data_IF_353869662564
#
_entry.id   IF_353869662564
#
_cell.length_a   1.000
_cell.length_b   1.000
_cell.length_c   1.000
_cell.angle_alpha   90.00
_cell.angle_beta   90.00
_cell.angle_gamma   90.00
#
_symmetry.space_group_name_H-M   'P 1'
#
loop_
_entity.id
_entity.type
_entity.pdbx_description
1 polymer ?
#
# COMPACT_ATOMS: atom_id res chain seq x y z
N UNK A 1 29.17 -6.26 26.79
CA UNK A 1 29.52 -6.18 25.35
C UNK A 1 28.64 -7.59 25.03
N UNK A 2 27.00 -7.47 24.84
CA UNK A 2 26.47 -8.27 24.46
C UNK A 2 26.52 -8.10 22.53
N UNK A 3 27.01 -8.58 21.95
CA UNK A 3 26.99 -8.88 20.35
C UNK A 3 26.04 -8.42 19.71
N UNK A 4 25.34 -7.96 19.36
CA UNK A 4 24.72 -7.45 18.57
C UNK A 4 23.94 -8.51 17.16
N UNK A 5 23.48 -9.65 17.85
CA UNK A 5 23.11 -10.99 17.07
C UNK A 5 21.80 -10.56 16.09
N UNK A 6 21.29 -9.48 15.69
CA UNK A 6 20.64 -9.39 15.08
C UNK A 6 21.04 -8.68 13.39
N UNK A 7 22.19 -8.60 13.11
CA UNK A 7 23.06 -8.38 11.80
C UNK A 7 22.66 -9.82 11.18
N UNK A 8 22.53 -11.16 11.63
CA UNK A 8 23.29 -12.45 11.01
C UNK A 8 22.07 -13.08 10.51
N UNK A 9 20.89 -12.46 10.68
CA UNK A 9 19.45 -13.41 10.35
C UNK A 9 18.83 -12.66 9.03
N UNK A 10 18.87 -14.44 8.51
CA UNK A 10 17.75 -14.31 7.24
C UNK A 10 16.52 -13.77 7.66
N UNK A 11 16.67 -12.48 6.41
CA UNK A 11 14.86 -12.17 5.96
C UNK A 11 14.33 -12.57 4.71
N UNK A 12 13.21 -13.24 5.06
CA UNK A 12 12.50 -14.09 3.86
C UNK A 12 11.55 -12.66 3.26
N UNK A 13 11.33 -13.00 1.97
CA UNK A 13 10.67 -11.96 1.29
C UNK A 13 9.76 -12.37 0.23
N UNK A 14 8.52 -11.87 0.46
CA UNK A 14 7.90 -12.60 -0.77
C UNK A 14 6.75 -11.63 -1.52
N UNK A 15 7.05 -11.31 -2.90
CA UNK A 15 6.42 -10.16 -3.84
C UNK A 15 7.06 -8.89 -4.18
N UNK A 16 7.84 -9.03 -5.43
CA UNK A 16 8.46 -8.07 -5.78
C UNK A 16 8.65 -7.24 -6.55
N UNK A 17 6.99 -7.01 -6.34
CA UNK A 17 6.12 -5.93 -7.95
C UNK A 17 6.38 -4.58 -7.71
N UNK A 18 5.92 -3.62 -7.52
CA UNK A 18 6.24 -2.32 -7.88
C UNK A 18 6.80 -1.77 -6.60
N UNK A 19 6.30 -1.69 -5.48
CA UNK A 19 6.65 -1.46 -3.94
C UNK A 19 7.62 -2.65 -3.63
N UNK A 20 7.35 -4.22 -3.59
CA UNK A 20 8.42 -5.05 -3.35
C UNK A 20 9.79 -5.28 -3.52
N UNK A 21 9.71 -4.43 -4.54
CA UNK A 21 11.59 -5.08 -5.31
C UNK A 21 12.10 -3.15 -4.50
N UNK A 22 11.70 -2.34 -3.88
CA UNK A 22 11.84 -0.85 -3.47
C UNK A 22 12.09 -1.25 -1.92
N UNK A 23 11.31 -2.24 -1.70
CA UNK A 23 11.76 -2.72 -0.13
C UNK A 23 12.33 -3.65 0.10
N UNK A 24 12.89 -4.43 -0.77
CA UNK A 24 13.34 -5.79 -0.58
C UNK A 24 15.10 -5.03 -0.94
N UNK A 25 15.00 -3.98 -2.04
CA UNK A 25 16.18 -3.26 -1.96
C UNK A 25 16.89 -2.36 -1.01
N UNK A 26 16.14 -1.96 -0.23
CA UNK A 26 15.98 -1.39 1.13
C UNK A 26 16.57 -2.12 1.92
N UNK A 27 16.21 -3.32 2.06
CA UNK A 27 16.07 -4.30 3.37
C UNK A 27 17.96 -4.45 2.54
N UNK A 28 18.31 -5.32 1.88
CA UNK A 28 19.82 -5.28 1.28
C UNK A 28 20.19 -3.80 1.14
N UNK A 29 20.33 -2.73 1.23
CA UNK A 29 20.78 -1.63 1.21
C UNK A 29 21.48 -1.41 2.59
N UNK A 30 20.27 -1.73 3.67
CA UNK A 30 20.68 -2.00 5.17
C UNK A 30 21.34 -2.78 5.78
N UNK A 31 21.88 -3.86 5.05
CA UNK A 31 23.03 -5.21 5.21
C UNK A 31 21.90 -6.33 5.73
N UNK A 32 20.79 -6.60 5.58
CA UNK A 32 19.81 -8.03 5.49
C UNK A 32 20.36 -8.75 5.02
N UNK A 33 20.42 -10.28 5.05
CA UNK A 33 20.51 -10.91 4.15
C UNK A 33 19.08 -11.37 3.77
N UNK A 34 19.06 -11.31 2.52
CA UNK A 34 17.44 -12.01 2.05
C UNK A 34 17.38 -13.17 1.46
N UNK A 35 16.07 -14.04 1.64
CA UNK A 35 15.36 -15.06 0.68
C UNK A 35 14.50 -14.17 0.47
N UNK A 36 14.13 -14.71 -1.20
CA UNK A 36 13.23 -14.23 -2.16
C UNK A 36 12.89 -14.71 -2.78
N UNK A 37 11.21 -14.27 -3.08
CA UNK A 37 10.58 -14.73 -4.15
C UNK A 37 9.18 -14.39 -4.49
N UNK A 38 9.85 -14.19 -5.89
CA UNK A 38 8.11 -13.74 -6.75
C UNK A 38 7.67 -15.10 -7.73
N UNK A 39 6.46 -15.08 -8.08
CA UNK A 39 6.35 -15.69 -9.62
C UNK A 39 6.97 -15.05 -10.63
N UNK A 40 7.68 -14.17 -10.83
CA UNK A 40 8.12 -13.78 -11.88
C UNK A 40 9.97 -13.61 -11.93
N UNK A 41 10.57 -14.03 -12.70
CA UNK A 41 11.97 -14.42 -12.17
C UNK A 41 12.89 -13.23 -12.77
N UNK A 42 12.06 -12.15 -13.80
CA UNK A 42 12.52 -11.34 -13.74
C UNK A 42 12.42 -10.20 -13.17
N UNK A 43 11.62 -9.93 -12.12
CA UNK A 43 11.67 -9.30 -10.09
C UNK A 43 12.50 -9.88 -10.05
N UNK A 44 13.15 -11.12 -9.36
CA UNK A 44 13.78 -11.86 -9.09
C UNK A 44 15.67 -11.23 -9.17
N UNK A 45 16.14 -11.85 -10.49
CA UNK A 45 17.31 -11.33 -11.01
C UNK A 45 17.70 -10.07 -10.33
N UNK A 46 17.20 -8.90 -10.60
CA UNK A 46 18.10 -7.17 -10.04
C UNK A 46 18.70 -7.96 -8.58
N UNK A 47 17.52 -8.63 -7.58
CA UNK A 47 17.90 -8.43 -6.12
C UNK A 47 19.05 -9.70 -5.77
N UNK A 48 19.16 -10.82 -6.52
CA UNK A 48 20.08 -11.74 -6.14
C UNK A 48 21.27 -11.04 -6.99
N UNK A 49 21.48 -9.77 -8.03
CA UNK A 49 22.82 -9.47 -8.65
C UNK A 49 23.21 -8.91 -7.61
N UNK A 50 22.33 -8.70 -6.27
CA UNK A 50 23.11 -7.65 -5.07
C UNK A 50 22.85 -8.76 -3.53
N UNK A 51 23.28 -9.85 -3.94
CA UNK A 51 23.42 -10.84 -2.88
C UNK A 51 22.56 -11.41 -2.29
N UNK A 52 21.29 -11.47 -2.43
CA UNK A 52 19.45 -11.79 -2.15
C UNK A 52 19.91 -13.18 -2.42
N UNK A 53 19.31 -14.31 -1.93
CA UNK A 53 19.15 -16.00 -2.17
C UNK A 53 17.41 -16.09 -2.54
N UNK A 54 17.66 -16.26 -4.04
CA UNK A 54 16.53 -16.57 -4.52
C UNK A 54 16.08 -18.05 -4.18
N UNK A 55 14.36 -18.11 -4.03
CA UNK A 55 13.83 -18.92 -3.74
C UNK A 55 13.03 -19.89 -4.57
N UNK A 56 12.42 -20.87 -4.50
CA UNK A 56 11.91 -21.36 -5.62
C UNK A 56 9.96 -21.37 -5.25
N UNK A 57 9.69 -21.47 -3.98
CA UNK A 57 8.65 -21.29 -3.83
C UNK A 57 8.31 -20.07 -2.35
N UNK A 58 7.11 -19.74 -2.06
CA UNK A 58 6.65 -19.13 -0.88
C UNK A 58 7.28 -19.86 0.61
N UNK A 59 7.15 -21.07 0.41
CA UNK A 59 7.43 -22.09 1.47
C UNK A 59 8.76 -22.03 1.82
N UNK A 60 9.15 -22.32 0.25
CA UNK A 60 11.16 -22.50 0.88
C UNK A 60 11.79 -20.93 1.10
N UNK A 61 11.05 -20.00 0.71
CA UNK A 61 11.26 -18.74 1.57
C UNK A 61 11.05 -18.96 3.14
N UNK A 62 10.03 -19.54 3.94
CA UNK A 62 9.80 -19.59 5.15
C UNK A 62 10.65 -21.01 5.72
N UNK A 63 11.10 -21.91 4.84
CA UNK A 63 12.19 -23.26 5.26
C UNK A 63 13.84 -22.05 5.61
N UNK A 64 13.46 -20.90 4.98
CA UNK A 64 14.69 -19.90 5.13
C UNK A 64 15.63 -19.27 5.68
N UNK A 65 14.06 -18.28 6.45
CA UNK A 65 13.97 -16.99 7.30
C UNK A 65 13.09 -17.43 8.88
N UNK A 66 12.97 -16.63 9.71
CA UNK A 66 12.72 -16.97 10.89
C UNK A 66 11.58 -15.57 10.56
N UNK A 67 11.59 -14.28 10.03
CA UNK A 67 10.92 -13.36 9.83
C UNK A 67 10.27 -13.12 8.15
N UNK A 68 9.48 -13.73 7.82
CA UNK A 68 8.93 -12.92 6.15
C UNK A 68 8.26 -12.00 6.16
N UNK A 69 8.38 -10.97 5.38
CA UNK A 69 7.53 -9.78 4.90
C UNK A 69 6.75 -10.01 3.30
N UNK A 70 5.94 -9.88 3.22
CA UNK A 70 5.16 -9.89 2.31
C UNK A 70 4.94 -8.93 1.59
N UNK A 71 4.41 -8.54 0.20
CA UNK A 71 3.98 -7.17 -0.39
C UNK A 71 3.59 -7.71 -1.46
N UNK A 72 1.95 -7.80 -1.86
CA UNK A 72 1.07 -8.66 -2.63
C UNK A 72 0.33 -7.73 -3.16
N UNK A 73 -0.28 -8.10 -4.12
CA UNK A 73 -1.45 -7.06 -4.82
C UNK A 73 -2.60 -7.43 -4.49
N UNK A 74 -3.08 -8.52 -3.95
CA UNK A 74 -4.64 -8.74 -3.94
C UNK A 74 -5.28 -10.18 -2.54
N UNK A 75 -5.90 -9.56 -1.84
CA UNK A 75 -6.31 -10.57 -0.09
C UNK A 75 -5.74 -11.73 -0.80
N UNK A 76 -6.58 -12.42 -1.86
CA UNK A 76 -6.83 -14.09 -2.29
C UNK A 76 -5.18 -14.61 -2.17
N UNK A 77 -4.02 -13.86 -2.90
CA UNK A 77 -2.74 -14.25 -2.95
C UNK A 77 -1.74 -14.07 -1.53
N UNK A 78 -2.86 -13.28 -0.71
CA UNK A 78 -1.95 -12.94 0.73
C UNK A 78 -2.32 -14.27 1.18
N UNK A 79 -4.02 -14.68 1.28
CA UNK A 79 -3.97 -16.18 2.16
C UNK A 79 -3.66 -17.29 1.38
N UNK A 80 -2.88 -17.37 0.12
CA UNK A 80 -2.64 -18.08 -0.89
C UNK A 80 -1.06 -18.70 0.17
N UNK A 81 -0.45 -16.92 -0.20
CA UNK A 81 0.99 -17.25 0.10
C UNK A 81 0.88 -17.60 1.27
N UNK A 82 0.46 -16.95 2.72
CA UNK A 82 0.35 -17.69 4.06
C UNK A 82 0.00 -18.72 4.23
N UNK A 83 -0.89 -19.13 3.70
CA UNK A 83 -0.63 -21.11 3.63
C UNK A 83 0.32 -21.73 3.21
N UNK A 84 1.35 -21.19 2.26
CA UNK A 84 2.15 -21.84 1.82
C UNK A 84 3.21 -21.57 3.08
N UNK A 85 3.24 -20.17 3.42
CA UNK A 85 4.48 -19.89 4.84
C UNK A 85 4.40 -20.77 5.73
N UNK A 86 2.71 -20.96 6.19
CA UNK A 86 2.37 -22.13 7.62
C UNK A 86 3.09 -23.43 7.30
N UNK A 87 3.09 -23.92 6.40
CA UNK A 87 4.04 -25.17 6.29
C UNK A 87 5.69 -25.05 6.12
N UNK A 88 6.20 -24.11 6.29
CA UNK A 88 7.96 -23.95 6.34
C UNK A 88 8.41 -24.15 7.93
N UNK A 89 9.39 -24.92 8.17
CA UNK A 89 9.98 -25.15 9.39
C UNK A 89 10.89 -23.92 10.59
N UNK A 90 11.24 -23.18 9.34
CA UNK A 90 12.13 -22.05 10.23
C UNK A 90 10.86 -20.15 10.39
N UNK A 91 10.06 -20.35 10.06
CA UNK A 91 9.51 -19.35 10.14
C UNK A 91 8.61 -19.25 11.19
N UNK A 92 9.21 -17.96 12.44
CA UNK A 92 8.65 -17.49 13.18
C UNK A 92 7.63 -16.63 13.03
N UNK A 93 8.19 -15.21 12.21
CA UNK A 93 7.29 -14.37 12.16
C UNK A 93 6.43 -13.98 10.57
N UNK A 94 5.09 -13.33 10.94
CA UNK A 94 5.36 -13.12 9.29
C UNK A 94 4.80 -11.53 9.69
N UNK A 95 4.88 -10.77 8.72
CA UNK A 95 4.49 -9.73 8.51
C UNK A 95 3.94 -8.69 7.28
N UNK A 96 2.91 -8.28 7.25
CA UNK A 96 1.95 -8.12 5.79
C UNK A 96 2.14 -6.56 4.96
N UNK A 97 2.61 -6.67 4.40
CA UNK A 97 2.64 -5.11 4.20
C UNK A 97 2.10 -4.76 2.72
N UNK A 98 1.10 -5.77 2.64
CA UNK A 98 0.04 -5.75 1.72
C UNK A 98 -1.00 -4.77 2.12
N UNK A 99 -2.20 -4.67 1.39
CA UNK A 99 -3.83 -4.00 1.55
C UNK A 99 -4.37 -5.21 1.30
N UNK A 100 -5.02 -5.38 1.94
CA UNK A 100 -6.00 -6.87 2.37
C UNK A 100 -7.15 -6.78 2.83
N UNK A 101 -7.60 -5.84 3.50
CA UNK A 101 -8.43 -5.28 4.44
C UNK A 101 -8.59 -6.16 5.86
N UNK A 102 -9.40 -5.43 6.78
CA UNK A 102 -9.10 -6.27 8.40
C UNK A 102 -9.52 -7.81 8.60
N UNK A 103 -10.49 -7.86 7.72
CA UNK A 103 -11.07 -9.40 7.62
C UNK A 103 -10.18 -10.26 7.00
N UNK A 104 -9.60 -10.31 6.17
CA UNK A 104 -8.66 -11.03 5.47
C UNK A 104 -7.03 -11.09 6.73
N UNK A 105 -6.52 -9.86 6.93
CA UNK A 105 -6.16 -10.13 7.87
C UNK A 105 -6.09 -10.85 9.22
N UNK A 106 -7.34 -10.79 9.82
CA UNK A 106 -7.75 -11.61 10.68
C UNK A 106 -7.76 -13.06 10.47
N UNK A 107 -8.25 -13.25 9.36
CA UNK A 107 -8.44 -14.89 8.98
C UNK A 107 -6.68 -15.41 8.76
N UNK A 108 -5.76 -14.61 7.88
CA UNK A 108 -4.41 -14.49 7.95
C UNK A 108 -4.33 -14.95 9.25
N UNK A 109 -3.75 -14.40 9.93
CA UNK A 109 -3.38 -14.14 11.56
C UNK A 109 -3.80 -15.35 12.28
N UNK A 110 -5.14 -16.04 12.21
CA UNK A 110 -5.62 -16.88 13.09
C UNK A 110 -4.80 -18.22 12.21
N UNK A 111 -4.96 -18.66 10.87
CA UNK A 111 -4.62 -19.40 10.37
C UNK A 111 -2.72 -20.01 10.75
N UNK A 112 -1.52 -18.79 10.55
CA UNK A 112 -0.75 -18.65 11.30
C UNK A 112 -0.50 -19.07 12.57
N UNK A 113 -0.96 -18.22 13.60
CA UNK A 113 -1.03 -18.30 14.74
C UNK A 113 -1.16 -19.88 14.93
N UNK A 114 -1.87 -20.43 14.27
CA UNK A 114 -2.45 -22.25 14.16
C UNK A 114 -1.10 -22.72 14.26
N UNK A 115 -0.34 -22.55 13.48
CA UNK A 115 0.92 -23.32 12.46
C UNK A 115 2.17 -22.51 13.71
N UNK A 116 1.97 -22.22 14.78
CA UNK A 116 3.01 -21.16 15.50
C UNK A 116 3.34 -19.94 15.02
N UNK A 117 3.47 -19.43 14.14
CA UNK A 117 3.98 -18.49 13.70
C UNK A 117 3.07 -16.91 14.00
N UNK A 118 3.50 -15.87 14.49
CA UNK A 118 3.26 -14.79 15.24
C UNK A 118 3.09 -13.93 13.69
N UNK A 119 2.00 -13.09 13.70
CA UNK A 119 1.52 -12.38 13.14
C UNK A 119 1.71 -10.89 13.10
N UNK A 120 1.62 -9.66 12.03
CA UNK A 120 2.01 -8.53 12.56
C UNK A 120 1.28 -7.79 11.47
N UNK A 121 0.11 -7.40 10.94
CA UNK A 121 -0.09 -6.43 10.14
C UNK A 121 0.13 -4.95 9.25
N UNK A 122 0.83 -4.86 8.74
CA UNK A 122 1.60 -3.88 8.44
C UNK A 122 1.48 -2.86 7.16
N UNK A 123 1.00 -2.99 6.47
CA UNK A 123 0.82 -1.77 5.36
C UNK A 123 0.84 -0.50 5.36
N UNK A 124 1.61 -0.33 4.07
CA UNK A 124 2.45 0.78 3.99
C UNK A 124 1.42 2.13 3.60
N UNK A 125 2.20 3.05 3.58
CA UNK A 125 1.61 4.54 2.36
C UNK A 125 3.03 5.24 2.66
N UNK A 126 2.93 5.34 1.36
CA UNK A 126 4.15 6.73 0.68
C UNK A 126 3.94 6.56 -1.23
N UNK A 127 3.33 5.89 -1.52
CA UNK A 127 3.71 4.91 -2.81
C UNK A 127 5.31 4.59 -3.00
N UNK A 128 5.70 4.27 -4.01
CA UNK A 128 6.72 3.96 -4.72
C UNK A 128 7.63 4.94 -4.55
N UNK A 129 7.80 6.36 -4.61
CA UNK A 129 8.87 7.13 -4.38
C UNK A 129 9.06 6.86 -2.65
N UNK A 130 8.36 6.89 -2.37
CA UNK A 130 8.31 6.36 -0.25
C UNK A 130 9.18 5.64 0.01
N UNK A 131 8.85 4.05 -0.82
CA UNK A 131 9.53 2.66 -0.59
C UNK A 131 10.92 3.08 -0.94
N UNK A 132 11.60 3.58 -2.30
CA UNK A 132 12.67 4.08 -2.94
C UNK A 132 13.35 4.91 -1.68
N UNK A 133 13.16 5.81 -1.23
CA UNK A 133 13.15 6.41 -0.24
C UNK A 133 13.25 6.37 1.12
N UNK A 134 12.75 5.22 1.68
CA UNK A 134 12.57 4.96 2.62
C UNK A 134 11.76 5.44 3.93
N UNK A 135 10.76 6.38 3.65
CA UNK A 135 10.15 7.65 4.21
C UNK A 135 8.53 7.22 3.99
N UNK A 136 8.43 5.22 4.15
CA UNK A 136 7.02 5.02 4.23
C UNK A 136 6.62 5.67 5.12
N UNK A 137 5.11 5.47 5.48
CA UNK A 137 4.40 5.15 6.77
C UNK A 137 3.82 4.19 6.99
N UNK A 138 4.08 3.12 7.79
CA UNK A 138 3.99 1.69 8.47
C UNK A 138 2.93 1.71 9.88
N UNK A 139 1.94 1.35 9.01
CA UNK A 139 0.77 1.26 10.00
C UNK A 139 0.29 -0.40 10.69
N UNK A 140 1.53 -0.64 11.71
CA UNK A 140 1.02 -2.08 12.52
C UNK A 140 0.27 -2.11 13.11
N UNK A 141 -0.09 -3.78 13.32
CA UNK A 141 -0.92 -3.71 14.78
C UNK A 141 -0.72 -5.31 14.93
N UNK A 142 -1.21 -6.08 15.75
CA UNK A 142 -0.58 -6.86 16.55
C UNK A 142 -0.19 -6.77 17.89
N UNK A 143 0.66 -8.09 18.23
CA UNK A 143 0.96 -7.77 19.50
C UNK A 143 2.46 -7.18 19.80
N UNK A 144 2.46 -6.59 20.82
CA UNK A 144 3.27 -5.33 20.85
C UNK A 144 4.40 -5.82 21.54
N UNK A 145 5.33 -6.86 21.70
CA UNK A 145 6.28 -7.26 21.73
C UNK A 145 7.03 -7.57 20.56
N UNK A 146 6.26 -8.38 19.68
CA UNK A 146 6.73 -8.63 18.28
C UNK A 146 6.74 -7.55 17.85
N UNK A 147 5.92 -6.19 17.85
CA UNK A 147 6.31 -4.92 16.99
C UNK A 147 7.31 -4.44 17.87
N UNK A 148 7.91 -4.73 18.84
CA UNK A 148 8.85 -4.00 19.36
C UNK A 148 10.42 -4.72 18.42
N UNK A 149 10.14 -5.91 19.04
CA UNK A 149 11.24 -6.61 18.20
C UNK A 149 11.65 -6.58 16.60
N UNK A 150 10.18 -6.69 15.97
CA UNK A 150 10.54 -6.00 14.70
C UNK A 150 10.55 -4.77 14.29
N UNK A 151 10.63 -3.73 15.24
CA UNK A 151 10.71 -1.91 14.89
C UNK A 151 11.90 -1.73 14.22
N UNK A 152 13.19 -2.17 14.57
CA UNK A 152 14.50 -1.98 13.82
C UNK A 152 14.29 -2.44 12.57
N UNK A 153 13.69 -3.20 12.00
CA UNK A 153 13.60 -3.73 10.40
C UNK A 153 12.44 -2.77 9.69
N UNK A 154 11.46 -2.48 10.63
CA UNK A 154 10.68 -1.51 9.79
C UNK A 154 10.66 -0.20 9.81
N UNK A 155 12.01 0.09 10.58
CA UNK A 155 12.25 1.47 10.28
C UNK A 155 13.45 1.77 9.55
N UNK A 156 13.89 0.24 8.80
CA UNK A 156 14.73 1.15 7.66
C UNK A 156 13.90 1.24 6.66
N UNK A 157 12.64 1.06 7.04
CA UNK A 157 11.62 0.99 5.51
C UNK A 157 10.88 2.12 5.71
N UNK A 158 10.86 2.55 6.87
CA UNK A 158 9.73 3.86 7.01
C UNK A 158 10.47 4.81 7.80
N UNK A 159 10.11 6.37 7.65
CA UNK A 159 10.23 7.18 8.81
C UNK A 159 9.16 7.32 9.90
N UNK A 160 7.87 6.70 9.57
CA UNK A 160 6.75 6.58 10.36
C UNK A 160 6.25 5.40 11.09
N UNK A 161 6.81 4.47 11.58
CA UNK A 161 6.64 3.20 11.85
C UNK A 161 5.42 3.54 13.74
N UNK A 162 4.23 3.37 13.32
CA UNK A 162 3.30 3.59 14.17
C UNK A 162 2.52 1.69 14.60
N UNK A 163 2.50 1.43 15.65
CA UNK A 163 1.61 0.46 16.19
C UNK A 163 0.36 0.82 16.88
N UNK A 164 -0.41 0.89 15.36
CA UNK A 164 -2.02 1.38 15.66
C UNK A 164 -3.37 0.68 16.36
N UNK A 165 -2.54 -0.62 16.94
CA UNK A 165 -3.57 -1.36 17.05
C UNK A 165 -2.86 -2.77 17.96
N UNK A 166 -3.92 -3.56 18.33
CA UNK A 166 -3.31 -4.78 19.35
C UNK A 166 -3.90 -5.93 18.56
N UNK A 167 -4.68 -5.49 17.54
CA UNK A 167 -5.72 -6.90 17.26
C UNK A 167 -5.16 -7.02 16.07
N UNK A 168 -4.95 -8.11 14.90
CA UNK A 168 -5.01 -8.75 13.63
C UNK A 168 -5.86 -7.53 12.85
N UNK A 169 -5.31 -6.82 11.87
CA UNK A 169 -6.36 -6.47 10.92
C UNK A 169 -6.55 -4.55 11.01
N UNK A 170 -6.23 -4.45 12.94
CA UNK A 170 -6.34 -2.98 12.80
C UNK A 170 -5.76 -1.88 12.49
N UNK A 171 -4.42 -2.45 11.47
CA UNK A 171 -3.15 -1.68 10.72
C UNK A 171 -3.92 -1.48 8.97
N UNK A 172 -4.41 -3.05 8.81
CA UNK A 172 -5.50 -2.82 7.70
C UNK A 172 -6.54 -1.76 7.51
N UNK A 173 -7.19 -1.89 8.72
CA UNK A 173 -8.63 -0.81 8.47
C UNK A 173 -8.23 0.52 8.84
N UNK A 174 -7.16 0.86 9.73
CA UNK A 174 -6.37 2.44 9.67
C UNK A 174 -5.74 2.65 8.05
N UNK A 175 -5.09 1.81 7.29
CA UNK A 175 -5.00 1.65 5.88
C UNK A 175 -5.71 2.37 4.89
N UNK A 176 -7.18 1.02 5.04
CA UNK A 176 -7.90 1.50 4.03
C UNK A 176 -8.87 3.11 4.61
N UNK A 177 -9.13 2.79 5.73
CA UNK A 177 -9.62 4.65 5.64
C UNK A 177 -8.72 6.11 5.67
N UNK A 178 -7.44 5.71 5.51
CA UNK A 178 -6.15 6.47 4.64
C UNK A 178 -6.48 6.95 3.26
N UNK A 179 -6.63 5.73 2.69
CA UNK A 179 -6.93 5.29 1.54
C UNK A 179 -8.31 5.83 0.94
N UNK A 180 -9.67 5.74 1.82
CA UNK A 180 -10.37 6.44 1.56
C UNK A 180 -10.85 7.79 1.52
N UNK A 181 -10.01 8.82 2.12
CA UNK A 181 -9.78 9.70 2.41
C UNK A 181 -9.26 10.52 1.42
N UNK A 182 -7.73 10.00 0.76
CA UNK A 182 -6.88 9.76 -0.46
C UNK A 182 -8.11 9.97 -1.60
N UNK A 183 -8.60 8.92 -1.75
CA UNK A 183 -9.91 8.74 -3.12
C UNK A 183 -10.58 9.59 -2.92
N UNK A 184 -11.16 10.09 -1.97
CA UNK A 184 -12.15 11.24 -1.84
C UNK A 184 -11.55 12.58 -2.08
N UNK A 185 -10.16 13.24 -1.95
CA UNK A 185 -9.47 13.99 -1.58
C UNK A 185 -9.00 14.32 -3.42
N UNK A 186 -9.00 13.00 -4.01
CA UNK A 186 -8.76 13.35 -5.46
C UNK A 186 -10.11 13.49 -6.77
N UNK A 187 -11.01 12.86 -6.26
CA UNK A 187 -12.51 13.20 -6.50
C UNK A 187 -12.78 14.20 -6.50
N UNK A 188 -12.98 14.99 -5.20
CA UNK A 188 -13.69 15.86 -5.29
C UNK A 188 -12.90 17.12 -5.67
N UNK A 189 -11.42 17.21 -5.78
CA UNK A 189 -10.43 17.67 -6.20
C UNK A 189 -10.60 17.71 -7.21
N UNK A 190 -11.17 17.08 -8.48
CA UNK A 190 -11.40 16.88 -9.61
C UNK A 190 -12.37 17.54 -9.92
N UNK A 191 -13.33 17.56 -9.47
CA UNK A 191 -15.22 17.69 -9.53
C UNK A 191 -15.11 19.35 -9.31
N UNK A 192 -14.40 20.07 -8.51
CA UNK A 192 -14.44 21.39 -7.77
C UNK A 192 -13.55 22.21 -9.01
N UNK A 193 -12.57 21.14 -9.59
CA UNK A 193 -11.29 22.10 -10.95
C UNK A 193 -12.32 22.06 -11.99
N UNK A 194 -12.77 20.79 -12.28
CA UNK A 194 -13.92 20.75 -13.44
C UNK A 194 -15.07 22.34 -13.50
N UNK A 195 -15.68 22.10 -12.48
CA UNK A 195 -16.53 23.27 -12.26
C UNK A 195 -15.96 24.28 -12.31
N UNK A 196 -14.96 24.82 -11.71
CA UNK A 196 -14.36 25.95 -11.88
C UNK A 196 -13.83 26.21 -13.37
N UNK A 197 -13.26 25.30 -14.01
CA UNK A 197 -12.74 25.28 -15.49
C UNK A 197 -13.86 26.05 -16.64
N UNK A 198 -14.94 24.98 -15.86
CA UNK A 198 -16.11 25.36 -16.57
C UNK A 198 -16.53 26.73 -16.39
N UNK A 199 -16.57 27.31 -15.49
CA UNK A 199 -16.82 28.08 -15.18
C UNK A 199 -15.76 29.69 -16.06
N UNK A 200 -15.04 29.06 -16.79
CA UNK A 200 -13.80 30.00 -16.99
C UNK A 200 -12.91 30.54 -15.98
N UNK A 201 -12.56 29.97 -14.76
CA UNK A 201 -11.30 29.96 -13.99
C UNK A 201 -10.01 28.21 -14.75
N UNK A 202 -8.93 29.47 -14.71
CA UNK A 202 -7.88 28.75 -14.35
C UNK A 202 -8.04 27.63 -13.90
N UNK A 203 -7.38 26.68 -14.24
CA UNK A 203 -7.07 24.95 -12.77
C UNK A 203 -5.98 25.45 -11.84
N UNK A 204 -4.77 25.98 -12.56
CA UNK A 204 -3.72 26.42 -11.46
C UNK A 204 -4.14 27.34 -10.63
N UNK A 205 -4.85 28.82 -11.02
CA UNK A 205 -5.12 29.52 -10.06
C UNK A 205 -5.90 29.43 -9.07
N UNK A 206 -6.94 28.08 -9.62
CA UNK A 206 -7.82 27.52 -8.41
C UNK A 206 -7.18 26.99 -7.41
N UNK A 207 -6.09 25.87 -7.92
CA UNK A 207 -5.33 24.94 -6.51
C UNK A 207 -3.84 25.93 -6.01
N UNK A 208 -4.13 27.11 -6.39
CA UNK A 208 -3.36 28.39 -5.59
C UNK A 208 -4.21 28.52 -4.23
N UNK A 209 -5.49 29.27 -4.51
CA UNK A 209 -6.59 29.62 -4.01
C UNK A 209 -6.75 28.21 -3.02
N UNK A 210 -7.32 26.80 -3.34
CA UNK A 210 -7.69 25.80 -2.79
C UNK A 210 -6.14 25.80 -1.33
N UNK A 211 -5.10 25.27 -2.63
CA UNK A 211 -3.55 25.42 -1.25
C UNK A 211 -3.18 26.30 -0.17
N UNK A 212 -3.43 27.45 -0.53
CA UNK A 212 -3.84 28.96 0.38
C UNK A 212 -4.58 29.12 0.92
N UNK A 213 -5.64 27.99 1.56
CA UNK A 213 -7.09 28.32 1.73
C UNK A 213 -7.33 27.22 2.19
N UNK A 214 -8.74 26.51 2.99
CA UNK A 214 -9.33 25.78 4.01
C UNK A 214 -9.68 24.51 3.22
N UNK A 215 -9.94 24.52 1.54
CA UNK A 215 -9.73 23.56 0.39
C UNK A 215 -8.38 22.84 0.48
N UNK A 216 -7.80 22.91 0.88
CA UNK A 216 -6.03 22.42 0.97
C UNK A 216 -6.20 20.26 1.51
N UNK A 217 -5.83 20.07 0.40
CA UNK A 217 -5.53 18.30 0.94
C UNK A 217 -4.16 17.96 0.24
N UNK A 218 -4.39 16.60 0.49
CA UNK A 218 -3.09 15.62 0.01
C UNK A 218 -2.95 15.73 -2.03
N UNK A 219 -4.21 15.52 -2.56
CA UNK A 219 -4.67 15.48 -4.21
C UNK A 219 -4.19 17.28 -4.41
N UNK A 220 -4.81 18.39 -4.11
CA UNK A 220 -4.61 19.88 -4.44
C UNK A 220 -3.16 20.11 -4.16
N UNK A 221 -2.59 19.64 -3.23
CA UNK A 221 -0.89 20.12 -2.60
C UNK A 221 0.19 19.43 -3.56
N UNK A 222 -0.09 18.21 -3.91
CA UNK A 222 0.42 17.25 -4.64
C UNK A 222 0.38 16.28 -5.99
N UNK A 223 -0.67 15.65 -5.92
CA UNK A 223 -1.30 14.82 -6.92
C UNK A 223 -1.79 15.61 -8.54
N UNK A 224 -2.68 16.59 -8.03
CA UNK A 224 -2.98 17.65 -9.33
C UNK A 224 -1.86 18.82 -9.64
N UNK A 225 -0.69 19.27 -9.00
CA UNK A 225 0.56 20.32 -9.90
C UNK A 225 1.39 19.17 -10.19
N UNK A 226 1.22 18.13 -9.97
CA UNK A 226 2.26 17.45 -10.44
C UNK A 226 2.37 16.61 -11.82
N UNK A 227 0.54 15.83 -11.69
CA UNK A 227 0.36 14.87 -12.71
C UNK A 227 -1.03 15.12 -13.66
N UNK A 228 -2.07 16.23 -12.48
CA UNK A 228 -2.97 16.01 -13.58
C UNK A 228 -2.76 17.20 -14.46
N UNK A 229 -2.28 18.78 -13.81
CA UNK A 229 -2.30 19.99 -14.65
C UNK A 229 -1.17 19.57 -15.79
N UNK A 230 0.26 19.28 -15.81
CA UNK A 230 1.18 18.33 -16.61
C UNK A 230 0.59 17.70 -17.72
N UNK A 231 -0.73 16.91 -17.41
CA UNK A 231 -1.35 15.56 -18.26
C UNK A 231 -0.54 13.97 -18.10
N UNK A 232 0.24 14.29 -16.88
CA UNK A 232 1.19 12.44 -17.10
C UNK A 232 1.11 11.80 -16.39
N UNK A 233 -0.13 11.98 -15.46
CA UNK A 233 -1.33 10.94 -14.85
C UNK A 233 0.06 9.89 -13.95
N UNK A 234 0.56 9.92 -13.57
CA UNK A 234 1.68 9.19 -13.21
C UNK A 234 2.14 9.50 -11.35
N UNK A 235 1.09 9.12 -10.76
CA UNK A 235 1.15 9.47 -9.30
C UNK A 235 1.67 8.56 -9.04
N UNK A 236 1.83 7.17 -9.41
CA UNK A 236 2.51 5.68 -9.00
C UNK A 236 1.48 4.76 -8.45
N UNK A 237 0.09 5.16 -8.18
CA UNK A 237 -0.20 4.02 -7.52
C UNK A 237 -1.56 3.87 -8.84
N UNK A 238 -1.67 2.57 -9.15
CA UNK A 238 -2.73 1.94 -9.73
C UNK A 238 -4.46 2.35 -9.69
N UNK A 239 -4.80 3.04 -10.56
CA UNK A 239 -6.49 3.01 -10.21
C UNK A 239 -7.43 1.98 -9.81
N UNK A 240 -7.28 0.65 -10.48
CA UNK A 240 -7.69 -0.37 -9.72
C UNK A 240 -7.60 -0.61 -8.60
N UNK A 241 -6.12 -0.48 -8.06
CA UNK A 241 -5.93 -0.83 -6.81
C UNK A 241 -6.81 -0.02 -5.42
N UNK A 242 -6.80 1.80 -6.23
CA UNK A 242 -7.12 2.79 -5.39
C UNK A 242 -8.47 2.27 -5.12
N UNK A 243 -9.57 1.78 -6.03
CA UNK A 243 -11.04 0.98 -6.28
C UNK A 243 -10.91 -0.04 -5.11
N UNK A 244 -10.10 -0.84 -5.61
CA UNK A 244 -10.51 -2.32 -4.58
C UNK A 244 -10.09 -1.77 -2.64
N UNK A 245 -9.29 -0.43 -2.93
CA UNK A 245 -8.92 -0.18 -1.37
C UNK A 245 -10.10 0.33 -0.92
N UNK A 246 -10.73 1.39 -1.74
CA UNK A 246 -11.96 1.73 -1.49
C UNK A 246 -13.45 1.01 -1.01
N UNK A 247 -13.15 -0.25 -1.43
CA UNK A 247 -14.40 -1.05 -1.89
C UNK A 247 -13.86 -2.37 -0.30
N UNK A 248 -12.63 -2.15 0.18
CA UNK A 248 -12.61 -3.09 1.26
C UNK A 248 -12.95 -1.90 2.25
N UNK A 249 -12.99 -0.92 2.15
CA UNK A 249 -13.38 -0.08 3.44
C UNK A 249 -14.63 -0.03 3.64
N UNK A 250 -15.30 0.26 2.67
CA UNK A 250 -16.73 -0.11 2.59
C UNK A 250 -17.53 -1.23 2.79
N UNK A 251 -17.14 -2.17 2.17
CA UNK A 251 -17.07 -3.54 3.06
C UNK A 251 -16.82 -3.79 4.57
N UNK A 252 -15.54 -3.34 5.41
CA UNK A 252 -16.05 -3.13 6.59
C UNK A 252 -16.60 -2.50 7.08
N UNK A 253 -16.80 -1.15 6.80
CA UNK A 253 -18.39 -0.49 7.20
C UNK A 253 -19.11 -0.77 7.75
N UNK A 254 -19.66 -1.83 6.02
CA UNK A 254 -21.16 -2.37 5.78
C UNK A 254 -21.06 -3.99 7.62
N UNK A 255 -19.56 -4.29 7.06
CA UNK A 255 -19.54 -5.55 8.43
C UNK A 255 -19.82 -5.08 9.89
N UNK A 256 -19.34 -3.84 10.28
CA UNK A 256 -19.66 -3.19 11.47
C UNK A 256 -20.82 -2.29 11.22
N UNK A 257 -21.62 -2.48 10.31
CA UNK A 257 -22.79 -1.03 10.64
C UNK A 257 -22.91 -0.23 11.10
N UNK A 258 -21.74 0.51 10.15
CA UNK A 258 -21.40 1.75 10.03
C UNK A 258 -21.65 3.06 8.99
N UNK A 259 -22.82 4.03 9.06
CA UNK A 259 -23.22 4.83 7.65
C UNK A 259 -22.34 5.05 6.95
N UNK A 260 -22.06 5.39 6.02
CA UNK A 260 -21.00 6.14 5.06
C UNK A 260 -21.45 6.83 4.13
N UNK A 261 -22.27 7.35 4.24
CA UNK A 261 -23.00 7.80 2.56
C UNK A 261 -21.93 8.61 1.94
N UNK A 262 -21.18 9.38 2.47
CA UNK A 262 -19.70 10.31 1.66
C UNK A 262 -18.75 9.00 0.55
N UNK A 263 -18.52 8.17 1.58
CA UNK A 263 -17.73 7.07 1.37
C UNK A 263 -18.57 5.73 0.51
N UNK A 264 -19.83 5.63 0.11
CA UNK A 264 -20.78 5.24 -0.47
C UNK A 264 -20.40 5.98 -2.15
N UNK A 265 -20.65 7.38 -2.06
CA UNK A 265 -21.03 7.93 -3.16
C UNK A 265 -19.39 8.14 -3.70
N UNK A 266 -18.50 8.08 -3.11
CA UNK A 266 -16.82 7.62 -3.24
C UNK A 266 -16.43 6.59 -4.37
N UNK A 267 -17.41 5.77 -3.49
CA UNK A 267 -16.84 4.51 -4.12
C UNK A 267 -17.85 3.61 -5.26
N UNK A 268 -18.83 4.43 -5.10
CA UNK A 268 -19.43 4.14 -6.70
C UNK A 268 -18.48 5.20 -8.05
N UNK A 269 -18.41 6.39 -7.62
CA UNK A 269 -17.04 7.14 -8.58
C UNK A 269 -16.12 6.30 -8.94
N UNK A 270 -15.19 5.57 -7.83
CA UNK A 270 -14.16 5.06 -8.39
C UNK A 270 -14.27 3.58 -8.99
N UNK A 271 -15.60 2.90 -8.81
CA UNK A 271 -15.86 1.71 -9.25
C UNK A 271 -16.06 2.06 -11.04
N UNK A 272 -16.87 3.16 -10.80
CA UNK A 272 -17.27 3.27 -12.44
C UNK A 272 -16.28 3.69 -13.12
N UNK A 273 -15.01 4.56 -12.45
CA UNK A 273 -13.41 4.98 -13.18
C UNK A 273 -12.94 3.61 -13.56
N UNK A 274 -12.90 2.67 -12.39
CA UNK A 274 -12.19 1.27 -13.07
C UNK A 274 -12.64 0.41 -14.10
N UNK A 275 -14.08 0.77 -14.22
CA UNK A 275 -14.46 -0.27 -15.18
C UNK A 275 -14.50 0.25 -16.25
N UNK A 276 -13.83 1.81 -16.54
CA UNK A 276 -13.97 2.57 -17.60
C UNK A 276 -12.53 2.94 -18.67
N UNK A 277 -11.78 2.59 -17.32
CA UNK A 277 -10.17 2.71 -17.71
C UNK A 277 -9.55 1.34 -17.65
N UNK A 278 -8.27 2.22 -18.72
CA UNK A 278 -7.36 1.15 -19.25
C UNK A 278 -6.82 0.50 -18.46
N UNK A 279 -6.22 -0.96 -18.33
CA UNK A 279 -5.67 -2.02 -17.81
C UNK A 279 -4.25 -0.99 -17.15
N UNK A 280 -3.59 -0.63 -15.96
CA UNK A 280 -3.05 -0.30 -15.79
C UNK A 280 -3.07 1.31 -15.00
N UNK A 281 -4.13 1.76 -15.82
CA UNK A 281 -4.04 3.18 -15.42
C UNK A 281 -3.64 3.61 -14.29
N UNK A 282 -2.94 4.99 -13.81
CA UNK A 282 -3.02 5.70 -12.34
C UNK A 282 -4.25 6.15 -12.39
N UNK A 283 -4.13 6.18 -10.50
CA UNK A 283 -5.30 6.73 -9.89
C UNK A 283 -6.14 8.05 -10.11
N UNK A 284 -4.71 9.10 -10.83
CA UNK A 284 -5.06 10.46 -11.31
C UNK A 284 -5.87 10.49 -12.68
N UNK A 285 -6.21 8.85 -13.18
CA UNK A 285 -6.81 9.65 -14.28
C UNK A 285 -8.25 9.33 -13.90
N UNK A 286 -8.37 9.34 -13.44
CA UNK A 286 -10.12 9.30 -12.65
C UNK A 286 -10.46 10.59 -12.90
N UNK A 287 -9.72 11.45 -13.17
CA UNK A 287 -9.91 12.88 -13.46
C UNK A 287 -10.32 13.25 -15.03
N UNK A 288 -9.96 12.51 -15.57
CA UNK A 288 -10.60 12.56 -17.29
C UNK A 288 -11.88 11.92 -17.49
N UNK A 289 -12.33 11.25 -16.67
CA UNK A 289 -13.90 10.20 -16.45
C UNK A 289 -14.53 12.14 -15.96
N UNK A 290 -13.99 12.65 -15.11
CA UNK A 290 -14.61 14.04 -14.34
C UNK A 290 -14.86 14.88 -15.33
N UNK A 291 -13.35 14.76 -16.10
CA UNK A 291 -13.64 16.04 -17.32
C UNK A 291 -14.39 15.56 -18.50
N UNK A 292 -14.70 14.50 -19.18
CA UNK A 292 -15.42 13.96 -19.88
C UNK A 292 -17.09 14.08 -19.46
N UNK A 293 -17.36 14.20 -18.28
CA UNK A 293 -18.71 14.43 -17.58
C UNK A 293 -18.92 15.70 -17.39
N UNK A 294 -18.04 16.73 -17.65
CA UNK A 294 -18.48 18.31 -17.30
C UNK A 294 -18.11 18.72 -18.92
N UNK A 295 -17.10 18.15 -19.74
CA UNK A 295 -16.97 18.99 -20.66
C UNK A 295 -15.84 19.77 -21.06
N UNK A 296 -15.09 19.54 -20.26
CA UNK A 296 -13.92 20.03 -20.23
C UNK A 296 -12.72 19.27 -20.17
N UNK A 297 -11.50 20.46 -20.25
CA UNK A 297 -10.17 20.03 -19.52
C UNK A 297 -9.22 20.48 -18.82
N UNK A 298 -8.87 19.95 -17.45
CA UNK A 298 -8.55 20.01 -16.25
C UNK A 298 -6.97 20.28 -16.65
N UNK A 299 -6.08 20.86 -17.02
CA UNK A 299 -4.88 21.18 -17.47
C UNK A 299 -4.48 22.73 -17.26
N UNK A 300 -2.77 22.55 -17.60
CA UNK A 300 -2.14 23.56 -17.55
C UNK A 300 -2.70 24.19 -19.34
N UNK A 301 -2.55 25.58 -19.30
CA UNK A 301 -2.72 26.14 -21.23
C UNK A 301 -2.13 26.27 -21.29
#
# INVERSE_FOLDING_TARGET
MTEDSSADRTVGFVGLGAMGAHIAARLIDAGHHLAIFDTRAEAVAPHVARGARACNSAGAVADAADTVLVSLPTPDIVRAVAGELATGDAIEAFVDLSTTGPEVAAEVAAALSAAGVACLDAPVSGGVAGAQAGTLTIMAAGDEALFQSLRPLLETLGRNVVLVGAQPGQGQLAKVLNNLLSASAIAITGEALALGVHGGLSARTLLDVFNSSSGRNTASADKFPRHVLPRTFGAGFRLELMDKDVQLCLAEARRQQVPMALGSAVGELWARAAASAAAGADCTEIVRMLEHDAGVVVGDE
#
